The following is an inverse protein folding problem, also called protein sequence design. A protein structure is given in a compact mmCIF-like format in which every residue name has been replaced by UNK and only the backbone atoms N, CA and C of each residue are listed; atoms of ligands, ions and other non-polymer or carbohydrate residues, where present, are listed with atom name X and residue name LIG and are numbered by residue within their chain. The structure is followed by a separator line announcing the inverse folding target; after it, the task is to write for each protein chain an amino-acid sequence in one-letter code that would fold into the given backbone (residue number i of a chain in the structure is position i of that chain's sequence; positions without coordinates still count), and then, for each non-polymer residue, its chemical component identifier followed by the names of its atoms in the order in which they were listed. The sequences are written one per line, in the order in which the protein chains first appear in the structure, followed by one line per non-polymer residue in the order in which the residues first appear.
data_IF_948201548234
#
_entry.id   IF_948201548234
#
_cell.length_a   1.000
_cell.length_b   1.000
_cell.length_c   1.000
_cell.angle_alpha   90.00
_cell.angle_beta   90.00
_cell.angle_gamma   90.00
#
_symmetry.space_group_name_H-M   'P 1'
#
loop_
_entity.id
_entity.type
_entity.pdbx_description
1 polymer ?
#
# COMPACT_ATOMS: atom_id res chain seq x y z
N UNK A 1 0.25 -10.01 30.86
CA UNK A 1 -0.82 -9.39 30.00
C UNK A 1 -0.93 -10.74 29.16
N UNK A 2 -2.28 -11.18 28.84
CA UNK A 2 -2.88 -12.30 27.82
C UNK A 2 -3.07 -12.13 26.86
N UNK A 3 -2.32 -13.28 25.49
CA UNK A 3 -2.49 -13.03 24.04
C UNK A 3 -3.58 -12.21 24.04
N UNK A 4 -4.82 -12.60 23.94
CA UNK A 4 -6.03 -12.00 24.00
C UNK A 4 -6.08 -10.36 24.26
N UNK A 5 -5.32 -10.11 25.12
CA UNK A 5 -4.95 -8.11 25.48
C UNK A 5 -4.52 -7.52 24.13
N UNK A 6 -3.67 -8.65 23.49
CA UNK A 6 -2.82 -7.90 22.18
C UNK A 6 -3.35 -7.52 21.24
N UNK A 7 -4.38 -9.10 20.88
CA UNK A 7 -4.72 -8.98 19.65
C UNK A 7 -6.09 -8.10 19.69
N UNK A 8 -6.91 -7.91 20.62
CA UNK A 8 -7.98 -6.47 20.86
C UNK A 8 -7.18 -5.06 20.42
N UNK A 9 -5.91 -4.99 20.77
CA UNK A 9 -5.52 -3.73 20.36
C UNK A 9 -4.94 -3.51 18.56
N UNK A 10 -4.05 -4.78 18.74
CA UNK A 10 -3.69 -5.35 17.23
C UNK A 10 -3.95 -5.32 16.16
N UNK A 11 -5.82 -5.82 16.20
CA UNK A 11 -6.62 -6.20 15.01
C UNK A 11 -7.10 -4.58 14.37
N UNK A 12 -7.69 -3.68 15.65
CA UNK A 12 -8.00 -2.30 14.63
C UNK A 12 -6.90 -1.62 14.43
N UNK A 13 -5.46 -1.99 14.72
CA UNK A 13 -4.35 -0.78 14.28
C UNK A 13 -4.18 -1.73 12.86
N UNK A 14 -4.47 -3.24 12.61
CA UNK A 14 -4.13 -3.79 10.86
C UNK A 14 -5.31 -3.23 10.26
N UNK A 15 -6.32 -3.17 10.53
CA UNK A 15 -7.62 -2.44 9.91
C UNK A 15 -7.30 -0.99 9.55
N UNK A 16 -6.59 -0.43 10.25
CA UNK A 16 -6.39 1.39 10.23
C UNK A 16 -5.25 1.46 8.77
N UNK A 17 -4.46 0.49 9.10
CA UNK A 17 -3.38 0.56 7.79
C UNK A 17 -4.45 0.48 6.45
N UNK A 18 -5.32 -0.07 6.41
CA UNK A 18 -5.91 0.00 4.91
C UNK A 18 -6.19 0.83 4.16
N UNK A 19 -7.00 1.84 5.22
CA UNK A 19 -7.33 4.02 4.89
C UNK A 19 -6.20 4.15 4.59
N UNK A 20 -5.04 3.57 4.99
CA UNK A 20 -3.72 4.32 5.05
C UNK A 20 -3.25 4.32 3.07
N UNK A 21 -3.39 3.07 3.17
CA UNK A 21 -2.62 1.90 2.00
C UNK A 21 -4.09 2.57 0.56
N UNK A 22 -5.46 2.68 0.70
CA UNK A 22 -5.72 3.32 -0.15
C UNK A 22 -6.18 4.84 -0.12
N UNK A 23 -5.37 5.66 1.13
CA UNK A 23 -4.95 6.76 0.38
C UNK A 23 -3.94 7.04 -0.35
N UNK A 24 -2.78 6.52 -0.13
CA UNK A 24 -2.15 6.53 -1.10
C UNK A 24 -1.88 5.89 -2.70
N UNK A 25 -3.23 5.57 -3.07
CA UNK A 25 -3.21 5.48 -4.60
C UNK A 25 -4.16 6.80 -4.46
N UNK A 26 -5.14 7.31 -3.63
CA UNK A 26 -6.21 8.40 -3.99
C UNK A 26 -5.13 10.02 -3.43
N UNK A 27 -4.36 10.20 -2.82
CA UNK A 27 -4.20 11.14 -2.82
C UNK A 27 -3.80 12.39 -3.59
N UNK A 28 -3.99 13.53 -3.29
CA UNK A 28 -4.41 14.47 -4.58
C UNK A 28 -5.25 14.62 -5.42
N UNK A 29 -6.93 13.59 -4.92
CA UNK A 29 -7.45 13.82 -5.70
C UNK A 29 -8.99 14.07 -4.83
N UNK A 30 -8.98 13.42 -3.51
CA UNK A 30 -10.02 13.46 -3.07
C UNK A 30 -9.80 14.50 -1.25
N UNK A 31 -11.05 15.13 -1.28
CA UNK A 31 -11.33 16.21 -0.22
C UNK A 31 -11.03 15.16 0.94
N UNK A 32 -10.60 15.86 2.55
CA UNK A 32 -10.31 15.10 3.38
C UNK A 32 -11.86 14.60 3.98
N UNK A 33 -13.11 15.21 3.51
CA UNK A 33 -14.29 14.74 3.96
C UNK A 33 -14.81 13.44 2.90
N UNK A 34 -14.29 13.37 1.70
CA UNK A 34 -14.08 12.12 1.12
C UNK A 34 -13.17 10.96 2.17
N UNK A 35 -11.86 11.39 2.50
CA UNK A 35 -11.49 10.25 3.14
C UNK A 35 -12.21 9.67 4.15
N UNK A 36 -12.89 10.61 5.07
CA UNK A 36 -13.58 10.34 6.31
C UNK A 36 -14.65 9.34 5.57
N UNK A 37 -15.47 9.37 4.78
CA UNK A 37 -16.54 8.75 4.20
C UNK A 37 -15.73 7.20 3.64
N UNK A 38 -14.82 7.13 2.85
CA UNK A 38 -13.84 6.12 2.00
C UNK A 38 -13.85 5.65 3.57
N UNK A 39 -12.80 5.80 4.71
CA UNK A 39 -12.40 5.32 5.66
C UNK A 39 -13.56 4.81 6.26
N UNK A 40 -14.83 5.13 6.86
CA UNK A 40 -16.09 4.54 7.34
C UNK A 40 -16.29 3.14 6.41
N UNK A 41 -16.83 3.38 5.29
CA UNK A 41 -16.79 2.37 4.63
C UNK A 41 -16.33 0.97 3.81
N UNK A 42 -14.79 1.60 3.71
CA UNK A 42 -13.65 0.56 3.94
C UNK A 42 -13.21 -0.22 4.85
N UNK A 43 -13.10 0.40 6.19
CA UNK A 43 -13.20 -0.24 7.83
C UNK A 43 -14.12 -0.86 7.95
N UNK A 44 -15.38 -0.74 7.19
CA UNK A 44 -16.41 -1.73 7.95
C UNK A 44 -16.58 -2.95 7.20
N UNK A 45 -15.92 -2.94 6.03
CA UNK A 45 -16.17 -3.97 4.85
C UNK A 45 -14.47 -4.73 5.73
N UNK A 46 -13.53 -3.98 5.30
CA UNK A 46 -12.19 -4.92 5.81
C UNK A 46 -12.60 -5.68 7.28
N UNK A 47 -13.07 -5.39 8.14
CA UNK A 47 -13.71 -6.05 9.01
C UNK A 47 -14.03 -7.53 9.06
N UNK A 48 -15.37 -7.18 8.25
CA UNK A 48 -16.21 -8.01 7.70
C UNK A 48 -15.26 -9.11 6.66
N UNK A 49 -14.78 -8.70 6.07
CA UNK A 49 -13.71 -9.48 4.73
C UNK A 49 -12.45 -10.13 6.08
N UNK A 50 -12.08 -9.28 6.92
CA UNK A 50 -10.72 -10.30 7.81
C UNK A 50 -11.56 -11.51 8.80
N UNK A 51 -12.83 -11.06 9.04
CA UNK A 51 -13.52 -11.80 9.83
C UNK A 51 -13.60 -13.09 9.13
N UNK A 52 -14.02 -12.92 7.87
CA UNK A 52 -14.25 -14.03 7.01
C UNK A 52 -13.31 -14.70 6.75
N UNK A 53 -12.07 -14.74 6.19
CA UNK A 53 -11.00 -14.97 6.20
C UNK A 53 -10.10 -15.48 7.41
N UNK A 54 -10.52 -14.87 7.97
CA UNK A 54 -9.08 -15.28 9.28
C UNK A 54 -10.47 -17.19 10.12
N UNK A 55 -11.75 -15.95 10.74
CA UNK A 55 -12.46 -17.20 11.25
C UNK A 55 -13.43 -18.01 10.89
N UNK A 56 -13.25 -17.59 9.95
CA UNK A 56 -14.19 -18.60 8.86
C UNK A 56 -13.51 -19.66 7.95
N UNK A 57 -12.85 -19.25 7.07
CA UNK A 57 -12.28 -19.77 6.21
C UNK A 57 -10.84 -20.47 6.85
N UNK A 58 -10.28 -19.92 7.56
CA UNK A 58 -8.85 -20.38 8.61
C UNK A 58 -7.95 -20.19 7.93
N UNK A 59 -7.69 -19.21 6.92
CA UNK A 59 -6.73 -18.91 6.21
C UNK A 59 -5.22 -18.35 6.73
N UNK A 60 -4.33 -18.76 7.06
CA UNK A 60 -2.94 -18.39 7.27
C UNK A 60 -2.72 -17.15 6.89
N UNK A 61 -3.17 -16.04 7.00
CA UNK A 61 -2.74 -14.22 6.79
C UNK A 61 -1.71 -13.43 8.00
N UNK A 62 -1.19 -14.72 8.67
CA UNK A 62 -0.35 -14.19 9.85
C UNK A 62 0.37 -12.78 9.79
N UNK A 63 0.80 -12.11 8.76
CA UNK A 63 1.34 -11.08 8.20
C UNK A 63 0.24 -10.05 7.31
N UNK A 64 -1.27 -10.60 7.45
CA UNK A 64 -2.40 -9.55 7.10
C UNK A 64 -1.52 -9.17 5.19
N UNK A 65 -1.16 -9.67 4.49
CA UNK A 65 -0.70 -9.17 3.35
C UNK A 65 -1.90 -9.68 2.06
N UNK A 66 -2.95 -10.25 2.93
CA UNK A 66 -4.45 -10.42 2.02
C UNK A 66 -5.03 -9.29 3.30
N UNK A 67 -5.59 -9.48 3.99
CA UNK A 67 -6.86 -8.29 4.13
C UNK A 67 -5.92 -7.07 4.66
N UNK A 68 -4.91 -6.97 4.44
CA UNK A 68 -4.42 -5.62 4.57
C UNK A 68 -2.94 -4.58 3.75
N UNK A 69 -2.75 -5.14 3.26
CA UNK A 69 -2.18 -5.10 2.20
C UNK A 69 -2.69 -4.98 0.45
N UNK A 70 -2.82 -6.44 0.48
CA UNK A 70 -3.58 -6.35 -1.09
C UNK A 70 -5.15 -5.97 -1.18
N UNK A 71 -5.36 -6.17 0.11
CA UNK A 71 -7.38 -5.59 -0.33
C UNK A 71 -7.54 -4.24 -0.64
N UNK A 72 -6.54 -3.54 1.03
CA UNK A 72 -6.37 -1.39 0.53
C UNK A 72 -5.50 -1.69 -1.00
N UNK A 73 -4.88 -1.95 -1.08
CA UNK A 73 -4.26 -1.25 -2.58
C UNK A 73 -5.35 -1.70 -3.94
N UNK A 74 -6.32 -2.98 -3.88
CA UNK A 74 -6.93 -3.09 -4.69
C UNK A 74 -8.36 -2.33 -4.66
N UNK A 75 -8.60 -2.05 -3.73
CA UNK A 75 -10.34 -1.16 -2.90
C UNK A 75 -9.69 0.56 -3.10
N UNK A 76 -8.82 0.76 -3.30
CA UNK A 76 -8.15 1.74 -3.76
C UNK A 76 -7.87 2.07 -4.96
N UNK A 77 -7.51 1.50 -5.73
CA UNK A 77 -7.31 1.30 -7.44
C UNK A 77 -9.03 1.22 -8.21
N UNK A 78 -9.54 0.36 -7.67
CA UNK A 78 -11.39 0.25 -7.69
C UNK A 78 -12.01 1.81 -7.95
N UNK A 79 -11.35 2.21 -6.38
CA UNK A 79 -12.18 3.32 -6.06
C UNK A 79 -11.96 4.79 -7.09
N UNK A 80 -10.89 4.38 -7.55
CA UNK A 80 -9.77 5.45 -8.35
C UNK A 80 -10.52 5.02 -10.22
N UNK A 81 -10.56 3.98 -10.41
CA UNK A 81 -11.43 3.89 -11.74
C UNK A 81 -12.87 4.57 -11.88
N UNK A 82 -13.59 5.05 -10.72
CA UNK A 82 -15.04 5.65 -11.09
C UNK A 82 -14.97 6.85 -10.29
N UNK A 83 -14.04 7.23 -9.62
CA UNK A 83 -14.02 8.18 -9.01
C UNK A 83 -13.40 9.37 -10.06
N UNK A 84 -12.89 9.33 -11.01
CA UNK A 84 -12.44 10.20 -12.24
C UNK A 84 -13.31 11.33 -12.54
N UNK A 85 -12.07 12.24 -12.14
CA UNK A 85 -12.36 13.63 -12.00
C UNK A 85 -11.67 14.70 -13.69
N UNK A 86 -12.41 15.23 -14.40
CA UNK A 86 -11.93 15.75 -15.67
C UNK A 86 -10.76 17.21 -14.60
N UNK A 87 -10.78 17.49 -13.61
CA UNK A 87 -10.11 18.76 -13.22
C UNK A 87 -9.28 17.81 -11.66
N UNK A 88 -8.13 17.15 -12.27
CA UNK A 88 -7.68 16.75 -11.15
C UNK A 88 -6.13 17.57 -11.26
N UNK A 89 -5.17 17.65 -10.00
CA UNK A 89 -4.35 18.45 -10.37
C UNK A 89 -3.68 17.64 -11.15
N UNK A 90 -2.88 18.07 -12.12
CA UNK A 90 -1.59 17.58 -12.51
C UNK A 90 -0.83 17.70 -11.63
N UNK A 91 -0.31 16.23 -11.34
CA UNK A 91 1.14 16.10 -10.89
C UNK A 91 2.69 17.04 -12.28
N UNK A 92 3.25 17.94 -11.05
CA UNK A 92 3.97 18.83 -11.49
C UNK A 92 4.93 17.71 -12.54
N UNK A 93 5.83 18.08 -14.16
CA UNK A 93 6.38 17.41 -14.36
C UNK A 93 7.66 16.97 -13.66
N UNK A 94 7.78 18.31 -12.96
CA UNK A 94 9.09 18.10 -12.37
C UNK A 94 9.29 17.06 -11.38
N UNK A 95 8.11 16.62 -10.85
CA UNK A 95 7.77 15.63 -9.44
C UNK A 95 8.35 16.05 -8.12
N UNK A 96 9.13 14.86 -7.60
CA UNK A 96 9.50 15.42 -6.12
C UNK A 96 10.86 16.17 -5.49
N UNK A 97 10.58 16.90 -5.17
CA UNK A 97 11.38 18.08 -5.10
C UNK A 97 12.52 17.77 -3.91
N UNK A 98 13.83 17.71 -3.06
CA UNK A 98 14.61 17.24 -2.27
C UNK A 98 14.49 17.08 -0.81
N UNK A 99 13.25 18.16 -0.46
CA UNK A 99 13.11 18.00 1.09
C UNK A 99 12.05 16.92 1.00
N UNK A 100 11.02 17.32 0.02
CA UNK A 100 9.96 16.00 0.43
C UNK A 100 10.43 14.63 0.07
N UNK A 101 11.27 14.46 -0.51
CA UNK A 101 12.50 12.99 -0.85
C UNK A 101 12.80 12.62 0.87
N UNK A 102 13.66 13.39 1.26
CA UNK A 102 14.02 13.54 2.73
C UNK A 102 12.74 13.07 3.70
N UNK A 103 11.85 13.70 3.95
CA UNK A 103 10.57 13.32 4.40
C UNK A 103 10.18 12.17 4.23
N UNK A 104 10.09 11.56 3.03
CA UNK A 104 9.37 10.65 2.34
C UNK A 104 10.47 9.50 3.42
N UNK A 105 11.50 9.28 3.51
CA UNK A 105 12.54 8.86 3.49
C UNK A 105 12.91 8.53 5.22
N UNK A 106 12.43 9.28 5.79
CA UNK A 106 11.90 9.18 7.02
C UNK A 106 10.96 8.36 7.38
N UNK A 107 9.51 8.58 7.14
CA UNK A 107 8.70 7.24 6.94
C UNK A 107 8.66 6.12 6.61
N UNK A 108 9.87 6.42 4.96
CA UNK A 108 10.35 4.86 4.74
C UNK A 108 11.19 4.07 5.95
N UNK A 109 12.04 4.40 6.31
CA UNK A 109 13.00 3.71 7.53
C UNK A 109 12.07 3.44 9.25
N UNK A 110 11.34 4.57 9.28
CA UNK A 110 10.16 4.11 10.28
C UNK A 110 9.19 3.07 10.10
N UNK A 111 8.73 2.58 8.96
CA UNK A 111 7.90 1.65 8.38
C UNK A 111 9.24 0.44 8.29
N UNK A 112 10.37 0.47 8.03
CA UNK A 112 11.13 -0.29 7.45
C UNK A 112 11.95 -1.36 9.14
N UNK A 113 12.33 -0.12 9.93
CA UNK A 113 12.69 -0.40 11.18
C UNK A 113 11.37 -1.61 11.99
N UNK A 114 9.75 -1.06 12.32
CA UNK A 114 9.47 -1.77 12.77
C UNK A 114 8.41 -2.93 12.20
N UNK A 115 8.73 -2.81 11.19
CA UNK A 115 7.82 -3.63 10.14
C UNK A 115 8.28 -5.16 10.34
N UNK A 116 9.24 -5.84 11.00
CA UNK A 116 9.22 -7.04 11.71
C UNK A 116 8.67 -7.25 13.04
N UNK A 117 8.24 -6.21 13.63
CA UNK A 117 6.99 -5.60 14.96
C UNK A 117 5.71 -6.46 14.26
N UNK A 118 5.29 -5.57 13.19
CA UNK A 118 4.42 -5.65 12.84
C UNK A 118 3.97 -7.03 12.42
N UNK A 119 4.74 -7.53 11.40
CA UNK A 119 4.35 -9.34 11.54
C UNK A 119 4.33 -10.25 12.61
N UNK A 120 5.39 -9.57 13.55
CA UNK A 120 5.00 -10.48 14.78
C UNK A 120 4.19 -10.37 15.73
N UNK A 121 3.53 -9.35 15.63
CA UNK A 121 2.44 -8.85 16.92
C UNK A 121 1.32 -10.01 16.97
N UNK A 122 0.96 -10.52 16.12
CA UNK A 122 -0.09 -11.21 16.40
C UNK A 122 0.09 -12.93 16.72
N UNK A 123 1.82 -13.25 16.41
CA UNK A 123 2.18 -14.68 15.96
C UNK A 123 2.07 -15.21 17.50
N UNK A 124 1.94 -16.47 17.41
CA UNK A 124 2.01 -17.71 18.66
C UNK A 124 1.94 -18.80 18.03
N UNK A 125 3.01 -19.88 18.49
CA UNK A 125 3.61 -19.24 20.23
C UNK A 125 4.98 -18.28 19.90
N UNK A 126 5.74 -18.29 21.24
CA UNK A 126 7.12 -17.41 21.33
C UNK A 126 8.10 -17.69 19.90
N UNK A 127 8.07 -18.92 19.14
CA UNK A 127 8.98 -19.91 18.42
C UNK A 127 8.26 -18.75 17.12
N UNK A 128 7.30 -19.13 16.80
CA UNK A 128 7.19 -18.50 15.90
C UNK A 128 6.62 -17.15 15.84
N UNK A 129 6.86 -16.44 16.91
CA UNK A 129 6.74 -15.07 16.85
C UNK A 129 8.32 -14.58 16.64
N UNK A 130 9.58 -15.00 17.06
CA UNK A 130 10.99 -15.02 16.74
C UNK A 130 11.07 -15.31 15.31
N UNK A 131 10.58 -16.44 14.92
CA UNK A 131 11.09 -16.73 13.59
C UNK A 131 10.49 -15.51 12.01
N UNK A 132 9.27 -15.15 12.87
CA UNK A 132 8.25 -14.13 11.82
C UNK A 132 9.35 -12.76 12.32
N UNK A 133 10.00 -12.36 13.04
CA UNK A 133 10.64 -11.41 13.48
C UNK A 133 12.12 -11.47 11.99
N UNK A 134 12.63 -12.60 12.49
CA UNK A 134 14.13 -13.03 11.72
C UNK A 134 13.91 -13.06 10.25
N UNK A 135 12.84 -13.73 9.63
CA UNK A 135 12.12 -13.55 8.27
C UNK A 135 11.75 -12.80 7.65
N UNK A 136 11.27 -11.36 8.37
CA UNK A 136 10.54 -9.96 8.39
C UNK A 136 12.01 -9.16 7.77
N UNK A 137 12.84 -9.58 8.86
CA UNK A 137 14.16 -8.60 8.63
C UNK A 137 15.26 -9.25 7.91
N UNK A 138 15.44 -10.66 7.36
CA UNK A 138 15.98 -11.03 6.46
C UNK A 138 15.79 -10.70 5.03
N UNK A 139 14.11 -10.77 4.90
CA UNK A 139 13.47 -10.53 3.18
C UNK A 139 13.33 -9.57 3.23
N UNK A 140 13.65 -8.21 4.28
CA UNK A 140 13.34 -6.68 4.08
C UNK A 140 15.05 -6.08 3.41
N UNK A 141 16.09 -7.07 4.53
CA UNK A 141 17.43 -6.85 4.26
C UNK A 141 18.00 -6.88 2.92
N UNK A 142 17.64 -8.34 2.42
CA UNK A 142 17.65 -8.74 0.79
C UNK A 142 17.01 -8.01 0.27
N UNK A 143 15.77 -7.32 0.60
CA UNK A 143 14.95 -6.56 -0.44
C UNK A 143 15.60 -5.17 -0.65
N UNK A 144 16.32 -4.57 0.01
CA UNK A 144 17.06 -3.67 0.49
C UNK A 144 17.80 -3.15 -0.62
N UNK A 145 18.98 -4.68 -0.23
CA UNK A 145 20.02 -4.45 -1.32
C UNK A 145 20.01 -4.96 -2.20
N UNK A 146 18.78 -5.90 -2.96
CA UNK A 146 18.49 -5.97 -4.55
C UNK A 146 17.24 -4.78 -4.78
N UNK A 147 17.00 -4.19 -3.75
CA UNK A 147 16.42 -2.48 -4.49
C UNK A 147 17.22 -1.08 -4.93
N UNK A 148 18.44 -1.61 -4.21
CA UNK A 148 19.80 -0.32 -4.67
C UNK A 148 20.37 -0.94 -6.43
N UNK A 149 20.67 -2.23 -5.88
CA UNK A 149 21.10 -2.73 -7.31
C UNK A 149 20.18 -2.81 -8.54
N UNK A 150 18.40 -3.10 -8.65
CA UNK A 150 17.92 -2.86 -9.50
C UNK A 150 17.69 -1.57 -10.10
N UNK A 151 17.55 -0.50 -8.96
CA UNK A 151 17.66 0.59 -9.37
C UNK A 151 19.12 1.57 -10.27
N UNK A 152 19.96 1.16 -10.03
CA UNK A 152 20.78 1.29 -10.75
C UNK A 152 21.49 0.59 -11.62
N UNK A 153 20.68 -0.76 -11.83
CA UNK A 153 21.10 -1.07 -13.09
C UNK A 153 19.72 -0.52 -13.97
N UNK A 154 18.30 -0.04 -13.73
CA UNK A 154 17.40 0.27 -14.88
C UNK A 154 17.96 1.65 -15.49
N UNK A 155 18.98 2.83 -14.51
CA UNK A 155 19.35 3.93 -14.81
C UNK A 155 20.41 3.85 -15.95
N UNK A 156 20.71 4.51 -16.60
CA UNK A 156 21.17 4.42 -18.05
C UNK A 156 22.58 5.02 -17.11
N UNK A 157 22.63 5.82 -16.16
CA UNK A 157 23.96 5.77 -15.90
C UNK A 157 24.52 5.18 -14.09
N UNK A 158 23.92 4.45 -14.13
CA UNK A 158 24.11 3.39 -12.86
C UNK A 158 23.60 4.38 -11.37
N UNK A 159 22.83 5.40 -11.51
CA UNK A 159 22.39 5.95 -10.67
C UNK A 159 21.25 5.44 -9.40
N UNK A 160 20.50 6.01 -8.48
CA UNK A 160 19.62 5.34 -7.65
C UNK A 160 19.00 6.25 -8.19
N UNK A 161 17.71 6.03 -8.12
CA UNK A 161 16.09 6.89 -7.85
C UNK A 161 15.27 6.47 -6.50
N UNK A 162 14.93 7.98 -5.78
CA UNK A 162 14.60 7.78 -4.67
C UNK A 162 13.40 7.28 -4.85
N UNK A 163 12.14 7.06 -5.63
CA UNK A 163 10.99 6.73 -5.51
C UNK A 163 11.22 4.97 -5.98
N UNK A 164 12.34 4.68 -6.20
CA UNK A 164 12.88 3.16 -5.98
C UNK A 164 13.02 2.79 -4.63
N UNK A 165 14.03 3.23 -4.07
CA UNK A 165 14.77 3.69 -2.61
C UNK A 165 13.24 3.66 -1.76
N UNK A 166 12.63 4.13 -1.78
CA UNK A 166 11.30 4.63 -0.32
C UNK A 166 10.40 3.68 -0.76
N UNK A 167 10.22 3.22 -2.07
CA UNK A 167 8.82 2.23 -2.14
C UNK A 167 9.39 0.60 -1.76
N UNK A 168 10.37 0.17 -2.65
CA UNK A 168 10.74 -1.03 -3.06
C UNK A 168 11.82 -1.59 -2.00
N UNK A 169 11.87 -0.59 -1.57
CA UNK A 169 12.75 -1.07 0.00
C UNK A 169 11.74 -2.17 1.13
N UNK A 170 11.01 -1.56 0.94
CA UNK A 170 9.77 -2.23 1.63
C UNK A 170 9.09 -3.02 1.21
N UNK A 171 9.37 -3.40 -0.06
CA UNK A 171 8.49 -4.40 -0.89
C UNK A 171 8.91 -5.52 -1.63
N UNK A 172 10.39 -5.48 -1.48
CA UNK A 172 11.05 -6.67 -1.93
C UNK A 172 12.10 -6.32 -3.07
N UNK A 173 12.11 -5.38 -3.69
CA UNK A 173 12.42 -4.89 -4.80
C UNK A 173 11.26 -4.96 -5.98
N UNK A 174 10.36 -5.29 -5.52
CA UNK A 174 9.01 -5.94 -7.02
C UNK A 174 8.38 -3.99 -7.17
N UNK A 175 9.02 -2.70 -6.80
CA UNK A 175 8.25 -1.75 -7.26
C UNK A 175 8.76 -1.29 -8.14
N UNK A 176 9.62 -1.60 -9.01
CA UNK A 176 10.67 -0.86 -9.98
C UNK A 176 9.75 -0.33 -11.24
N UNK A 177 8.44 -1.03 -11.16
CA UNK A 177 7.69 -1.62 -12.84
C UNK A 177 7.06 0.07 -13.19
N UNK A 178 7.04 1.09 -12.39
CA UNK A 178 5.46 1.90 -12.17
C UNK A 178 5.09 2.75 -13.29
N UNK A 179 5.81 3.09 -14.33
CA UNK A 179 5.43 4.09 -15.33
C UNK A 179 4.40 3.39 -16.54
N UNK A 180 4.50 2.02 -16.27
CA UNK A 180 3.38 1.21 -17.20
C UNK A 180 2.11 1.10 -17.25
N UNK A 181 1.20 1.21 -15.97
CA UNK A 181 0.22 1.11 -15.24
C UNK A 181 -0.68 2.36 -15.95
N UNK A 182 -0.06 3.68 -15.51
CA UNK A 182 -0.75 4.64 -15.73
C UNK A 182 -1.00 5.36 -17.41
N UNK A 183 0.14 5.28 -18.05
CA UNK A 183 0.37 5.28 -19.34
C UNK A 183 -0.80 4.68 -20.05
N UNK A 184 -1.14 3.07 -19.56
CA UNK A 184 -2.12 2.03 -20.50
C UNK A 184 -3.24 2.06 -20.30
N UNK A 185 -3.07 1.91 -19.18
CA UNK A 185 -4.94 2.33 -18.24
C UNK A 185 -5.60 3.39 -18.16
N UNK A 186 -4.90 4.43 -17.77
CA UNK A 186 -5.01 5.61 -17.21
C UNK A 186 -6.16 5.50 -15.36
N UNK A 187 -5.35 4.65 -15.23
CA UNK A 187 -5.42 4.14 -13.27
C UNK A 187 -4.33 5.14 -13.15
N UNK A 188 -5.08 5.49 -11.80
CA UNK A 188 -3.93 6.84 -11.40
C UNK A 188 -3.93 5.71 -9.92
N UNK A 189 -2.23 5.72 -8.99
CA UNK A 189 -1.84 5.13 -8.62
C UNK A 189 -0.69 6.50 -7.78
N UNK A 190 -0.86 7.19 -6.97
CA UNK A 190 -0.25 8.23 -6.57
C UNK A 190 0.86 7.99 -6.04
N UNK A 191 1.07 7.01 -4.83
CA UNK A 191 2.34 6.49 -4.19
C UNK A 191 2.74 4.84 -4.63
N UNK A 192 2.04 4.42 -5.56
CA UNK A 192 2.73 3.33 -6.36
C UNK A 192 1.99 2.08 -5.56
N UNK A 193 0.70 2.03 -4.65
CA UNK A 193 0.28 1.18 -3.67
C UNK A 193 0.30 0.20 -4.36
N UNK A 194 -0.01 -0.08 -5.53
CA UNK A 194 -0.13 -1.04 -6.73
C UNK A 194 1.16 -2.41 -6.93
N UNK A 195 2.17 -1.16 -6.68
CA UNK A 195 3.60 -1.87 -7.07
C UNK A 195 4.28 -2.61 -5.40
N UNK A 196 3.84 -1.70 -3.94
CA UNK A 196 4.41 -1.50 -2.95
C UNK A 196 3.53 -2.35 -1.69
N UNK A 197 1.86 -2.57 -2.51
CA UNK A 197 1.14 -3.53 -1.55
C UNK A 197 0.62 -4.36 -2.19
N UNK A 198 0.05 -3.96 -3.54
CA UNK A 198 -1.29 -4.73 -4.39
C UNK A 198 -0.20 -6.49 -4.89
N UNK A 199 0.94 -6.15 -5.47
CA UNK A 199 1.34 -7.15 -6.37
C UNK A 199 2.52 -8.19 -4.94
N UNK A 200 2.95 -7.16 -3.93
CA UNK A 200 3.75 -7.92 -2.83
C UNK A 200 2.70 -8.94 -1.87
N UNK A 201 1.50 -7.86 -1.92
CA UNK A 201 0.53 -9.00 -0.92
C UNK A 201 -0.21 -10.48 -1.87
N UNK A 202 -0.23 -10.04 -3.46
CA UNK A 202 -0.85 -11.23 -3.83
C UNK A 202 0.04 -12.42 -4.16
N UNK A 203 1.31 -12.06 -4.31
CA UNK A 203 2.86 -13.11 -4.10
C UNK A 203 2.84 -13.50 -2.85
N UNK A 204 2.43 -12.99 -1.61
CA UNK A 204 2.40 -13.78 -0.87
C UNK A 204 1.67 -14.50 -0.15
N UNK A 205 0.06 -14.40 -0.68
CA UNK A 205 -1.43 -14.88 -0.93
C UNK A 205 -0.65 -16.24 -1.49
N UNK A 206 0.17 -16.26 -2.99
CA UNK A 206 0.33 -17.11 -3.79
C UNK A 206 1.29 -18.07 -2.69
N UNK A 207 2.11 -17.35 -2.29
CA UNK A 207 3.80 -18.34 -1.54
C UNK A 207 2.59 -19.23 -0.63
N UNK A 208 1.85 -18.86 0.02
CA UNK A 208 0.95 -18.72 1.06
C UNK A 208 0.24 -20.05 0.60
N UNK A 209 -0.22 -20.35 -0.66
CA UNK A 209 -0.88 -21.72 -1.01
C UNK A 209 0.10 -22.49 -1.31
N UNK A 210 1.88 -22.24 -2.52
CA UNK A 210 2.54 -23.37 -2.40
C UNK A 210 3.30 -23.52 -1.16
N UNK A 211 3.27 -23.02 0.13
CA UNK A 211 3.86 -23.42 1.36
C UNK A 211 2.55 -24.01 2.20
N UNK A 212 1.54 -24.05 1.90
CA UNK A 212 0.59 -25.04 2.29
C UNK A 212 0.45 -26.66 1.43
N UNK A 213 0.88 -26.15 -0.04
CA UNK A 213 0.94 -27.27 -0.70
C UNK A 213 2.52 -28.20 -0.24
N UNK A 214 3.47 -27.70 0.27
CA UNK A 214 4.67 -28.03 0.26
C UNK A 214 4.91 -28.35 1.86
N UNK A 215 3.61 -28.25 2.28
CA UNK A 215 4.36 -28.67 3.98
C UNK A 215 4.21 -30.45 4.11
N UNK A 216 5.06 -30.51 4.90
CA UNK A 216 5.57 -31.67 5.13
C UNK A 216 5.48 -31.63 7.02
N UNK A 217 3.92 -32.53 7.32
CA UNK A 217 3.99 -32.66 8.53
C UNK A 217 5.17 -33.18 9.55
N UNK A 218 6.39 -34.35 8.52
CA UNK A 218 7.32 -35.11 9.62
C UNK A 218 8.67 -33.73 9.55
N UNK A 219 8.65 -32.27 9.08
CA UNK A 219 9.14 -31.32 9.00
C UNK A 219 9.28 -30.39 9.65
N UNK A 220 7.51 -30.13 10.82
CA UNK A 220 7.40 -29.36 11.41
C UNK A 220 6.58 -29.81 12.22
N UNK A 221 6.80 -31.19 12.72
CA UNK A 221 5.84 -31.49 14.18
C UNK A 221 4.78 -30.58 14.70
N UNK A 222 4.60 -30.34 15.68
CA UNK A 222 4.04 -29.79 16.68
C UNK A 222 3.31 -28.41 16.33
N UNK A 223 4.78 -27.76 15.13
CA UNK A 223 4.29 -26.35 14.78
C UNK A 223 2.99 -26.01 13.45
N UNK A 224 3.00 -27.48 13.11
CA UNK A 224 1.78 -27.62 11.67
C UNK A 224 0.69 -27.20 12.30
N UNK A 225 0.20 -27.28 13.68
CA UNK A 225 -1.32 -27.26 13.74
C UNK A 225 -1.21 -26.34 14.69
N UNK A 226 -0.24 -24.85 14.55
CA UNK A 226 -0.65 -23.90 14.99
C UNK A 226 -0.38 -23.02 13.65
N UNK A 227 0.18 -23.27 12.80
CA UNK A 227 0.13 -22.79 11.43
C UNK A 227 -1.19 -22.65 10.38
N UNK A 228 -2.08 -24.51 10.91
CA UNK A 228 -2.95 -24.72 10.15
C UNK A 228 -4.07 -25.32 11.18
N UNK A 229 -4.36 -25.16 12.18
CA UNK A 229 -5.41 -26.18 12.99
C UNK A 229 -6.21 -26.28 12.70
N UNK A 230 -6.69 -26.64 11.64
CA UNK A 230 -7.42 -27.83 10.86
C UNK A 230 -7.33 -28.80 10.11
N UNK A 231 -5.77 -28.75 9.99
CA UNK A 231 -5.38 -30.30 9.26
C UNK A 231 -5.75 -31.43 10.34
N UNK A 232 -5.96 -32.72 9.48
CA UNK A 232 -6.16 -33.95 9.71
C UNK A 232 -4.68 -34.48 10.62
N UNK A 233 -5.65 -35.31 11.63
CA UNK A 233 -4.38 -35.53 13.29
C UNK A 233 -4.18 -34.56 13.69
N UNK A 234 -4.94 -33.20 13.87
CA UNK A 234 -4.85 -31.88 14.42
C UNK A 234 -5.42 -31.98 15.74
N UNK A 235 -4.91 -30.97 16.96
CA UNK A 235 -6.10 -31.02 18.40
C UNK A 235 -7.10 -30.62 18.30
N UNK A 236 -7.49 -29.92 17.13
CA UNK A 236 -8.78 -29.58 16.76
C UNK A 236 -9.74 -30.51 15.58
N UNK A 237 -9.61 -31.62 15.80
CA UNK A 237 -10.07 -33.12 14.76
C UNK A 237 -10.31 -32.07 13.51
N UNK A 238 -9.32 -31.55 12.85
CA UNK A 238 -10.02 -30.67 11.76
C UNK A 238 -9.87 -31.71 10.80
N UNK A 239 -10.26 -31.72 9.39
CA UNK A 239 -10.72 -32.57 7.93
C UNK A 239 -9.64 -32.26 7.26
N UNK A 240 -9.05 -31.28 7.12
CA UNK A 240 -8.19 -30.90 6.36
C UNK A 240 -6.89 -31.43 5.92
N UNK A 241 -6.32 -31.77 4.30
CA UNK A 241 -5.33 -32.08 4.11
C UNK A 241 -4.79 -30.66 3.48
N UNK A 242 -3.18 -31.24 2.74
CA UNK A 242 -2.36 -30.29 2.27
C UNK A 242 -3.48 -29.19 1.23
N UNK A 243 -4.12 -30.48 -0.03
CA UNK A 243 -4.81 -30.17 -1.29
C UNK A 243 -6.02 -29.07 -0.58
N UNK A 244 -6.91 -29.60 0.23
CA UNK A 244 -7.56 -28.67 1.00
C UNK A 244 -7.15 -27.41 1.34
N UNK A 245 -6.83 -27.18 2.83
CA UNK A 245 -5.86 -26.10 2.97
C UNK A 245 -5.67 -24.89 1.58
N UNK A 246 -4.54 -25.36 0.54
CA UNK A 246 -4.19 -24.57 -0.13
C UNK A 246 -5.37 -24.12 -1.10
N UNK A 247 -6.72 -24.91 -1.27
CA UNK A 247 -7.76 -24.48 -1.58
C UNK A 247 -8.36 -22.97 -0.84
N UNK A 248 -8.38 -23.55 0.71
CA UNK A 248 -8.76 -22.42 1.67
C UNK A 248 -7.98 -21.44 1.52
N UNK A 249 -6.43 -21.39 1.27
CA UNK A 249 -5.83 -20.02 1.26
C UNK A 249 -6.06 -19.34 -0.40
N UNK A 250 -6.08 -20.08 -1.31
CA UNK A 250 -6.77 -19.79 -2.70
C UNK A 250 -8.19 -19.05 -2.46
N UNK A 251 -8.95 -19.59 -1.64
CA UNK A 251 -10.63 -18.96 -1.13
C UNK A 251 -10.44 -17.85 -0.22
N UNK A 252 -9.53 -17.46 0.40
CA UNK A 252 -9.15 -16.35 1.03
C UNK A 252 -8.86 -15.22 0.16
N UNK A 253 -7.33 -15.68 -0.45
CA UNK A 253 -6.75 -14.56 -1.85
C UNK A 253 -8.17 -13.94 -2.33
N UNK A 254 -9.06 -14.92 -2.81
CA UNK A 254 -10.34 -14.83 -3.92
C UNK A 254 -10.95 -13.76 -3.29
N UNK A 255 -11.37 -13.96 -2.40
CA UNK A 255 -12.50 -13.34 -1.11
C UNK A 255 -12.14 -11.83 -0.82
N UNK A 256 -10.97 -11.88 -0.31
CA UNK A 256 -10.52 -10.39 -0.05
C UNK A 256 -10.01 -9.40 -1.52
N UNK A 257 -9.59 -10.10 -2.72
CA UNK A 257 -9.36 -9.60 -3.79
C UNK A 257 -11.45 -8.93 -4.46
N UNK A 258 -11.83 -10.02 -4.67
CA UNK A 258 -13.39 -9.83 -5.05
C UNK A 258 -13.99 -8.82 -4.16
N UNK A 259 -13.54 -8.74 -2.78
CA UNK A 259 -14.24 -8.25 -2.04
C UNK A 259 -14.18 -6.29 -1.85
N UNK A 260 -12.50 -6.31 -2.22
CA UNK A 260 -11.73 -4.75 -2.43
C UNK A 260 -12.14 -4.30 -3.46
N UNK A 261 -12.34 -5.18 -4.55
CA UNK A 261 -12.82 -4.44 -6.19
C UNK A 261 -14.36 -3.89 -6.06
N UNK A 262 -15.45 -4.99 -5.49
CA UNK A 262 -16.68 -4.45 -5.59
C UNK A 262 -16.86 -3.52 -4.46
N UNK A 263 -16.38 -3.52 -3.15
CA UNK A 263 -16.54 -2.44 -2.38
C UNK A 263 -15.57 -1.25 -2.65
N UNK A 264 -14.40 -1.16 -3.44
CA UNK A 264 -13.88 -0.10 -4.08
C UNK A 264 -14.47 0.57 -4.91
N UNK A 265 -15.30 0.00 -5.75
CA UNK A 265 -16.40 0.55 -6.70
C UNK A 265 -17.00 0.97 -6.50
N UNK A 266 -17.86 0.63 -5.59
CA UNK A 266 -19.06 0.94 -5.36
C UNK A 266 -18.75 2.47 -4.32
N UNK A 267 -17.92 2.31 -3.41
CA UNK A 267 -17.72 3.18 -2.07
C UNK A 267 -16.94 4.58 -3.16
N UNK A 268 -16.35 4.53 -4.69
CA UNK A 268 -16.01 5.06 -5.24
C UNK A 268 -16.86 6.09 -5.98
N UNK A 269 -18.30 5.21 -6.10
CA UNK A 269 -19.26 5.50 -6.55
C UNK A 269 -20.47 6.84 -5.82
N UNK A 270 -20.32 6.04 -4.54
CA UNK A 270 -21.22 6.88 -3.48
C UNK A 270 -20.25 8.10 -3.17
N UNK A 271 -18.60 8.20 -3.23
CA UNK A 271 -18.17 9.33 -3.44
C UNK A 271 -17.71 10.73 -4.50
N UNK A 272 -18.58 9.90 -5.37
CA UNK A 272 -19.13 11.05 -6.54
C UNK A 272 -20.34 11.46 -6.71
N UNK A 273 -21.12 11.44 -5.15
CA UNK A 273 -22.58 11.94 -5.06
C UNK A 273 -22.33 13.25 -5.01
N UNK A 274 -22.92 14.53 -5.70
CA UNK A 274 -22.89 15.19 -5.33
C UNK A 274 -22.54 16.65 -4.35
N UNK A 275 -23.33 15.85 -3.27
CA UNK A 275 -23.32 16.31 -2.36
C UNK A 275 -22.03 16.24 -1.22
N UNK A 276 -21.41 14.88 -1.22
CA UNK A 276 -20.33 14.33 -1.13
C UNK A 276 -18.92 15.29 -1.75
N UNK A 277 -19.32 15.24 -2.92
CA UNK A 277 -18.33 15.33 -4.02
C UNK A 277 -17.86 17.16 -4.10
N UNK A 278 -17.99 17.48 -3.13
CA UNK A 278 -17.22 18.72 -3.33
C UNK A 278 -15.86 19.73 -3.65
N UNK A 279 -15.22 18.70 -3.98
CA UNK A 279 -13.66 18.68 -4.57
C UNK A 279 -13.74 20.43 -6.05
N UNK A 280 -13.19 21.14 -5.74
CA UNK A 280 -13.48 22.58 -6.04
C UNK A 280 -13.11 22.46 -7.56
N UNK A 281 -14.22 23.16 -7.99
CA UNK A 281 -14.10 23.76 -9.55
C UNK A 281 -12.41 24.53 -9.74
N UNK A 282 -11.97 24.90 -10.63
CA UNK A 282 -10.83 25.55 -10.81
C UNK A 282 -11.95 26.83 -11.46
N UNK A 283 -13.11 26.47 -12.28
CA UNK A 283 -13.77 28.29 -12.13
C UNK A 283 -15.04 28.40 -11.07
N UNK A 284 -14.84 28.00 -10.30
CA UNK A 284 -15.72 28.37 -8.87
C UNK A 284 -14.81 29.43 -8.02
N UNK A 285 -16.01 31.21 -8.32
CA UNK A 285 -15.43 32.43 -7.93
C UNK A 285 -14.87 32.81 -6.35
N UNK A 286 -14.54 31.04 -5.69
CA UNK A 286 -14.47 31.30 -4.53
C UNK A 286 -12.59 30.85 -4.63
N UNK A 287 -11.93 31.66 -4.98
CA UNK A 287 -10.45 31.06 -5.12
C UNK A 287 -9.76 30.67 -3.57
N UNK A 288 -10.18 30.45 -2.40
CA UNK A 288 -10.12 30.26 -1.24
C UNK A 288 -9.64 28.93 -0.31
N UNK A 289 -10.77 27.56 -1.13
CA UNK A 289 -10.78 26.59 -0.71
C UNK A 289 -10.11 25.64 -0.76
N UNK A 290 -8.67 25.82 -1.20
CA UNK A 290 -8.08 24.14 -1.70
C UNK A 290 -7.88 24.07 0.01
N UNK A 291 -8.09 22.59 0.35
CA UNK A 291 -8.16 22.22 1.65
C UNK A 291 -6.40 21.94 1.75
N UNK A 292 -5.80 22.11 0.88
CA UNK A 292 -4.50 22.00 0.84
C UNK A 292 -4.44 24.03 0.52
N UNK A 293 -3.70 23.98 1.15
CA UNK A 293 -2.85 25.33 0.87
C UNK A 293 -2.61 25.18 -0.78
N UNK A 294 -3.58 25.96 -1.75
CA UNK A 294 -2.79 26.36 -2.71
C UNK A 294 -0.66 26.20 -2.54
N UNK A 295 -0.23 26.57 -3.54
CA UNK A 295 1.32 26.63 -3.45
C UNK A 295 1.24 28.64 -3.71
N UNK A 296 0.50 29.31 -3.21
CA UNK A 296 0.79 30.13 -3.03
C UNK A 296 2.34 30.89 -1.97
N UNK A 297 2.37 30.01 -1.69
CA UNK A 297 3.82 30.35 -1.12
C UNK A 297 5.18 29.45 -1.75
N UNK A 298 5.05 29.80 -3.43
CA UNK A 298 5.41 29.03 -4.20
C UNK A 298 6.43 30.48 -4.33
N UNK A 299 6.99 31.08 -3.63
CA UNK A 299 7.51 32.24 -3.63
C UNK A 299 8.97 32.30 -4.34
N UNK A 300 9.25 31.02 -4.24
CA UNK A 300 10.84 30.36 -4.93
C UNK A 300 10.11 30.26 -6.63
N UNK A 301 8.81 29.81 -6.92
CA UNK A 301 9.03 29.34 -8.24
C UNK A 301 8.59 31.07 -8.91
N UNK A 302 8.11 31.88 -8.20
CA UNK A 302 7.81 33.30 -8.04
C UNK A 302 9.35 34.09 -8.43
N UNK A 303 9.96 33.66 -7.90
CA UNK A 303 11.45 34.83 -7.81
C UNK A 303 12.26 34.16 -8.86
N UNK A 304 12.18 33.00 -9.17
CA UNK A 304 12.98 31.98 -10.32
C UNK A 304 12.47 32.55 -11.48
N UNK A 305 11.32 32.47 -11.78
CA UNK A 305 10.88 33.22 -12.79
C UNK A 305 11.65 34.69 -13.28
N UNK A 306 10.71 35.86 -12.07
CA UNK A 306 11.71 36.66 -12.28
C UNK A 306 12.92 36.72 -12.15
N UNK A 307 14.09 36.29 -12.08
CA UNK A 307 15.17 35.81 -12.04
C UNK A 307 15.72 35.37 -13.42
N UNK A 308 14.68 34.87 -14.31
CA UNK A 308 14.89 33.92 -15.36
C UNK A 308 14.65 35.59 -15.94
N UNK A 309 13.67 36.83 -16.10
CA UNK A 309 13.59 37.69 -16.53
C UNK A 309 14.52 38.44 -16.72
N UNK A 310 14.94 39.00 -15.51
CA UNK A 310 16.00 39.77 -15.16
C UNK A 310 17.19 38.98 -16.22
N UNK A 311 18.08 38.22 -16.18
CA UNK A 311 18.95 37.32 -16.92
C UNK A 311 18.59 37.37 -18.23
N UNK A 312 17.18 37.37 -19.19
CA UNK A 312 17.05 37.37 -19.65
C UNK A 312 16.90 38.52 -20.36
N UNK A 313 16.61 39.61 -19.85
CA UNK A 313 16.85 41.16 -20.28
C UNK A 313 18.05 41.41 -19.98
N UNK A 314 19.07 41.31 -19.16
CA UNK A 314 20.72 41.68 -19.02
C UNK A 314 21.36 40.86 -20.57
N UNK A 315 21.27 39.77 -21.26
CA UNK A 315 21.34 39.19 -21.86
C UNK A 315 21.00 39.61 -23.46
N UNK A 316 19.59 40.21 -23.43
CA UNK A 316 19.26 41.36 -24.50
C UNK A 316 19.88 42.61 -24.33
N UNK A 317 20.61 43.39 -23.36
CA UNK A 317 20.98 44.21 -23.36
C UNK A 317 22.07 44.36 -23.74
N UNK A 318 22.79 42.81 -23.35
CA UNK A 318 24.33 42.90 -23.71
C UNK A 318 24.26 42.95 -25.60
N UNK A 319 23.22 42.51 -26.10
CA UNK A 319 23.55 41.62 -27.57
C UNK A 319 22.67 43.32 -27.99
N UNK A 320 22.28 44.67 -27.45
CA UNK A 320 22.22 45.88 -27.90
C UNK A 320 23.06 46.79 -27.77
N UNK A 321 24.25 46.81 -26.87
CA UNK A 321 24.66 47.74 -26.40
C UNK A 321 27.11 47.22 -26.39
#
# INVERSE_FOLDING_TARGET
RTSDDLRRVWFPHGISEVVLITMGVLLGRMTPVQFLLLAFFETSLAVLVDHVIVNILHVNDGGRSLVVHAFGAYFGLAAALVGKKKNVMEMDEQGSIHHSDLFSMIGTLLLWVFFPSFNAAVQEPEDARHRAIMNTYLAMASGTVTTFILSSFVDNLGRFNMIHIQSSTLSGGVAIGRPKLEKRFKLFDTCGVHNLHGIPGILAGIFSIIFALGYEPESYGKTLYHIYPYFEGGPMNGDRNREIQALYQLAGMGTALASAIVGGLITGLILQIRILNQVDDPDTTHGDINYYAQSEFNFLSKYERAREQELLERERLHEIY
#
